data_IF_625778765460
#
_entry.id   IF_625778765460
#
_cell.length_a   1.000
_cell.length_b   1.000
_cell.length_c   1.000
_cell.angle_alpha   90.00
_cell.angle_beta   90.00
_cell.angle_gamma   90.00
#
_symmetry.space_group_name_H-M   'P 1'
#
loop_
_entity.id
_entity.type
_entity.pdbx_description
1 polymer ?
#
# COMPACT_ATOMS: atom_id res chain seq x y z
N UNK A 1 -10.09 -1.22 -20.38
CA UNK A 1 -8.69 -2.26 -19.58
C UNK A 1 -8.99 -2.57 -18.12
N UNK A 2 -9.71 -1.60 -16.98
CA UNK A 2 -9.84 -2.38 -15.67
C UNK A 2 -11.74 -2.27 -15.40
N UNK A 3 -12.75 -2.40 -16.41
CA UNK A 3 -13.62 -2.31 -16.11
C UNK A 3 -14.15 -3.92 -15.58
N UNK A 4 -14.10 -4.76 -15.52
CA UNK A 4 -14.09 -6.11 -14.99
C UNK A 4 -13.10 -6.55 -13.86
N UNK A 5 -13.36 -6.97 -12.63
CA UNK A 5 -12.62 -7.57 -12.21
C UNK A 5 -10.78 -8.43 -13.05
N UNK A 6 -10.97 -9.59 -13.66
CA UNK A 6 -10.60 -10.44 -14.39
C UNK A 6 -9.51 -8.96 -14.90
N UNK A 7 -10.09 -7.96 -15.99
CA UNK A 7 -9.22 -7.16 -16.26
C UNK A 7 -8.36 -6.33 -15.51
N UNK A 8 -9.12 -5.87 -14.84
CA UNK A 8 -8.33 -5.13 -13.24
C UNK A 8 -7.01 -6.07 -13.36
N UNK A 9 -7.11 -7.03 -12.81
CA UNK A 9 -5.93 -8.55 -12.17
C UNK A 9 -5.22 -8.31 -13.35
N UNK A 10 -5.57 -8.81 -15.02
CA UNK A 10 -4.52 -8.88 -15.97
C UNK A 10 -3.80 -7.59 -16.02
N UNK A 11 -3.97 -6.90 -16.00
CA UNK A 11 -3.49 -5.38 -16.16
C UNK A 11 -2.56 -5.09 -15.76
N UNK A 12 -2.87 -5.50 -14.33
CA UNK A 12 -1.97 -4.97 -12.97
C UNK A 12 -0.84 -5.96 -12.76
N UNK A 13 -1.37 -7.16 -12.97
CA UNK A 13 -0.05 -8.63 -13.29
C UNK A 13 0.94 -7.88 -14.44
N UNK A 14 0.39 -7.07 -15.17
CA UNK A 14 1.39 -6.49 -16.85
C UNK A 14 2.63 -4.99 -16.17
N UNK A 15 1.93 -4.60 -14.85
CA UNK A 15 1.98 -3.32 -14.45
C UNK A 15 3.70 -3.59 -13.45
N UNK A 16 4.83 -2.90 -14.36
CA UNK A 16 6.23 -2.59 -13.52
C UNK A 16 6.10 -1.80 -12.26
N UNK A 17 5.79 -1.02 -12.30
CA UNK A 17 5.45 0.29 -11.85
C UNK A 17 4.64 1.15 -11.22
N UNK A 18 3.76 2.13 -10.37
CA UNK A 18 3.08 2.90 -10.73
C UNK A 18 3.48 4.17 -9.57
N UNK A 19 2.99 5.06 -9.84
CA UNK A 19 3.56 6.72 -9.32
C UNK A 19 2.11 7.22 -8.59
N UNK A 20 2.05 6.87 -7.15
CA UNK A 20 0.97 7.60 -6.77
C UNK A 20 0.99 9.10 -6.55
N UNK A 21 0.24 10.00 -6.84
CA UNK A 21 -0.57 11.34 -7.03
C UNK A 21 -0.97 12.15 -6.22
N UNK A 22 -1.72 11.26 -5.31
CA UNK A 22 -2.81 11.29 -4.38
C UNK A 22 -2.58 12.31 -3.43
N UNK A 23 -3.34 13.38 -3.25
CA UNK A 23 -2.84 14.65 -2.18
C UNK A 23 -3.50 14.34 -1.15
N UNK A 24 -4.39 13.55 -0.62
CA UNK A 24 -5.18 13.08 0.68
C UNK A 24 -5.73 11.58 -0.67
N UNK A 25 -5.37 10.79 0.61
CA UNK A 25 -6.19 9.45 0.56
C UNK A 25 -6.86 8.79 1.89
N UNK A 26 -7.95 8.10 2.12
CA UNK A 26 -8.47 7.50 3.41
C UNK A 26 -8.20 6.06 3.50
N UNK A 27 -7.72 5.52 2.40
CA UNK A 27 -7.33 3.62 2.58
C UNK A 27 -6.37 3.65 1.69
N UNK A 28 -6.53 3.77 0.17
CA UNK A 28 -5.32 3.42 -0.83
C UNK A 28 -5.07 1.93 -0.86
N UNK A 29 -6.23 0.99 -1.39
CA UNK A 29 -6.48 -0.62 -1.02
C UNK A 29 -5.93 -0.61 -2.32
N UNK A 30 -6.30 0.14 -4.05
CA UNK A 30 -5.55 0.29 -5.13
C UNK A 30 -4.35 0.31 -4.90
N UNK A 31 -2.99 0.54 -4.55
CA UNK A 31 -1.87 0.92 -3.74
C UNK A 31 -1.42 -0.63 -3.39
N UNK A 32 -2.23 -0.85 -2.22
CA UNK A 32 -2.28 -2.11 -1.70
C UNK A 32 -2.15 -3.25 -2.42
N UNK A 33 -3.16 -3.23 -3.52
CA UNK A 33 -3.50 -4.29 -4.41
C UNK A 33 -2.46 -4.16 -5.35
N UNK A 34 -1.85 -3.28 -6.35
CA UNK A 34 -0.99 -2.59 -6.79
C UNK A 34 0.64 -3.46 -6.27
N UNK A 35 0.61 -2.71 -5.29
CA UNK A 35 2.08 -3.47 -4.39
C UNK A 35 1.97 -5.20 -4.16
N UNK A 36 1.01 -6.18 -3.76
CA UNK A 36 0.99 -7.12 -4.00
C UNK A 36 0.32 -7.94 -5.02
N UNK A 37 0.78 -7.18 -6.13
CA UNK A 37 0.77 -7.81 -7.74
C UNK A 37 2.12 -7.76 -8.45
N UNK A 38 2.83 -6.96 -7.17
CA UNK A 38 4.38 -7.30 -7.74
C UNK A 38 4.71 -5.66 -8.24
N UNK A 39 4.05 -4.89 -8.32
CA UNK A 39 4.38 -3.33 -9.07
C UNK A 39 5.22 -2.32 -8.37
N UNK A 40 5.98 -2.12 -8.41
CA UNK A 40 7.00 -0.93 -7.67
C UNK A 40 6.43 0.18 -7.25
N UNK A 41 5.72 0.29 -6.12
CA UNK A 41 5.36 1.48 -5.70
C UNK A 41 5.73 2.83 -5.90
N UNK A 42 6.31 4.37 -5.97
CA UNK A 42 6.31 5.25 -5.75
C UNK A 42 5.03 5.88 -5.21
N UNK A 43 5.76 6.79 -3.80
CA UNK A 43 4.49 7.18 -3.13
C UNK A 43 4.65 8.60 -2.74
N UNK A 44 3.97 9.52 -2.60
CA UNK A 44 4.09 10.93 -1.93
C UNK A 44 4.60 11.03 -0.36
N UNK A 45 5.70 11.69 0.12
CA UNK A 45 5.92 11.65 1.71
C UNK A 45 4.76 12.25 2.63
N UNK A 46 4.00 12.40 2.31
CA UNK A 46 2.58 12.59 3.25
C UNK A 46 2.04 11.45 3.87
N UNK A 47 1.58 11.69 5.22
CA UNK A 47 0.83 11.24 6.48
C UNK A 47 0.11 10.14 6.02
N UNK A 48 -0.39 9.89 4.95
CA UNK A 48 -1.40 8.72 4.87
C UNK A 48 -0.59 7.95 4.13
N UNK A 49 0.66 8.14 3.24
CA UNK A 49 1.04 6.95 2.56
C UNK A 49 2.27 6.30 3.93
N UNK A 50 2.36 7.16 4.76
CA UNK A 50 3.23 6.46 6.23
C UNK A 50 2.45 5.85 6.72
N UNK A 51 0.73 6.06 6.70
CA UNK A 51 0.38 5.15 7.43
C UNK A 51 -0.06 3.98 6.95
N UNK A 52 0.31 3.91 5.57
CA UNK A 52 -0.06 1.94 4.67
C UNK A 52 1.35 1.36 4.55
N UNK A 53 2.87 2.07 4.52
CA UNK A 53 3.83 1.43 4.23
C UNK A 53 4.93 1.88 5.53
N UNK A 54 6.11 0.49 5.27
CA UNK A 54 6.92 0.39 6.44
C UNK A 54 7.56 1.72 6.79
N UNK A 55 7.64 2.47 8.04
CA UNK A 55 8.95 3.59 8.19
C UNK A 55 9.41 3.91 7.32
N UNK A 56 10.35 3.21 6.81
CA UNK A 56 11.77 2.79 5.94
C UNK A 56 11.62 2.60 4.87
N UNK A 57 10.35 3.02 4.05
CA UNK A 57 9.59 2.69 2.76
C UNK A 57 10.87 3.34 1.98
N UNK A 58 11.62 3.52 0.89
CA UNK A 58 12.77 3.96 0.44
C UNK A 58 11.91 4.60 -0.97
N UNK A 59 10.99 4.09 -1.50
CA UNK A 59 10.57 5.14 -2.73
C UNK A 59 9.36 6.00 -2.61
N UNK A 60 9.80 7.40 -1.35
CA UNK A 60 9.20 8.35 -0.98
C UNK A 60 9.88 9.56 -1.72
N UNK A 61 8.43 10.49 -2.23
CA UNK A 61 8.98 11.77 -3.08
C UNK A 61 8.51 12.76 -2.63
N UNK A 62 9.47 13.66 -2.02
CA UNK A 62 8.64 15.51 -2.09
C UNK A 62 8.97 16.32 -3.10
N UNK A 63 9.64 16.29 -4.20
CA UNK A 63 9.36 16.85 -5.45
C UNK A 63 8.96 16.19 -6.88
N UNK A 64 8.51 16.71 -7.79
CA UNK A 64 8.18 16.14 -9.11
C UNK A 64 9.29 15.20 -9.42
N UNK A 65 10.41 15.91 -9.47
CA UNK A 65 11.88 15.67 -10.55
C UNK A 65 12.53 14.25 -9.40
N UNK A 66 12.14 14.23 -7.86
CA UNK A 66 12.28 12.98 -6.96
C UNK A 66 11.30 11.98 -7.49
N UNK A 67 10.19 12.07 -7.67
CA UNK A 67 9.55 11.21 -8.91
C UNK A 67 9.85 10.71 -9.64
N UNK A 68 10.03 11.51 -10.65
CA UNK A 68 10.74 11.22 -11.95
C UNK A 68 11.92 10.18 -11.80
N UNK A 69 12.55 10.58 -11.03
CA UNK A 69 14.37 9.31 -10.69
C UNK A 69 13.62 8.17 -10.50
N UNK A 70 12.77 7.86 -9.10
CA UNK A 70 12.42 7.12 -8.75
C UNK A 70 11.63 6.23 -9.36
N UNK A 71 10.76 6.87 -10.11
CA UNK A 71 9.75 6.04 -11.01
C UNK A 71 10.62 5.71 -12.34
N UNK A 72 11.60 6.11 -12.62
CA UNK A 72 12.60 5.90 -14.27
C UNK A 72 13.49 4.99 -13.55
N UNK A 73 14.15 4.76 -12.13
CA UNK A 73 14.87 3.42 -11.40
C UNK A 73 13.49 2.70 -11.37
N UNK A 74 12.66 2.51 -10.75
CA UNK A 74 11.62 1.31 -10.57
C UNK A 74 11.29 0.57 -12.49
N UNK A 75 11.00 1.74 -13.28
CA UNK A 75 11.25 1.06 -14.56
C UNK A 75 12.21 0.19 -15.14
N UNK A 76 13.61 0.57 -14.66
CA UNK A 76 14.62 0.21 -15.47
C UNK A 76 15.62 -1.01 -14.60
N UNK A 77 15.00 -1.06 -13.19
CA UNK A 77 15.99 -1.79 -11.95
C UNK A 77 14.77 -2.28 -11.25
N UNK A 78 13.64 -2.75 -11.75
CA UNK A 78 13.12 -2.97 -10.42
C UNK A 78 12.90 -4.28 -9.27
N UNK A 79 14.26 -4.95 -9.90
CA UNK A 79 14.39 -5.93 -8.89
C UNK A 79 15.56 -5.15 -7.82
N UNK A 80 16.49 -4.35 -8.03
CA UNK A 80 17.15 -3.42 -7.66
C UNK A 80 15.83 -2.81 -6.20
N UNK A 81 14.83 -2.02 -6.34
CA UNK A 81 13.62 -1.26 -5.82
C UNK A 81 13.32 -2.24 -4.94
N UNK A 82 12.73 -3.60 -5.42
CA UNK A 82 12.07 -4.65 -4.69
C UNK A 82 12.78 -5.48 -3.58
N UNK A 83 14.59 -5.09 -4.16
CA UNK A 83 15.40 -6.14 -2.87
C UNK A 83 15.09 -4.52 -1.34
N UNK A 84 15.03 -3.09 -2.03
CA UNK A 84 15.02 -2.07 -0.96
C UNK A 84 14.20 -1.82 -0.12
N UNK A 85 12.74 -2.29 -0.87
CA UNK A 85 11.17 -2.60 -0.47
C UNK A 85 11.10 -3.45 0.70
N UNK A 86 11.54 -4.71 0.45
CA UNK A 86 11.51 -5.62 1.30
C UNK A 86 13.02 -5.97 2.33
N UNK A 87 13.56 -5.02 2.27
CA UNK A 87 14.31 -4.40 3.14
C UNK A 87 13.92 -3.99 4.43
N UNK A 88 13.16 -2.51 3.70
CA UNK A 88 12.64 -2.03 4.66
C UNK A 88 11.59 -3.04 5.68
N UNK A 89 10.41 -3.82 4.93
CA UNK A 89 9.62 -4.38 5.65
C UNK A 89 10.32 -5.52 6.78
N UNK A 90 11.38 -6.08 6.58
CA UNK A 90 12.03 -7.23 7.36
C UNK A 90 12.27 -8.37 6.72
N UNK A 91 12.02 -8.09 5.38
CA UNK A 91 12.51 -9.35 4.26
C UNK A 91 11.08 -9.27 3.60
N UNK A 92 10.05 -9.06 3.61
CA UNK A 92 8.72 -9.17 2.55
C UNK A 92 7.66 -8.22 3.15
N UNK A 93 7.66 -7.33 2.15
CA UNK A 93 6.88 -6.32 1.87
C UNK A 93 5.52 -7.43 1.81
N UNK A 94 5.06 -7.85 1.11
CA UNK A 94 4.05 -8.91 0.61
C UNK A 94 3.62 -9.40 2.17
N UNK A 95 4.44 -10.53 2.93
CA UNK A 95 4.23 -10.13 3.93
C UNK A 95 4.14 -9.66 5.03
N UNK A 96 4.58 -8.17 5.28
CA UNK A 96 3.95 -7.22 5.67
C UNK A 96 2.85 -6.79 6.07
N UNK A 97 2.24 -6.68 4.48
CA UNK A 97 0.78 -6.13 4.22
C UNK A 97 0.12 -7.36 4.83
N UNK A 98 -0.09 -8.15 4.37
CA UNK A 98 -0.55 -9.50 5.29
C UNK A 98 -0.82 -9.48 6.39
N UNK A 99 0.08 -8.89 7.24
CA UNK A 99 0.32 -8.99 8.72
C UNK A 99 -0.39 -7.43 8.87
N UNK A 100 0.03 -6.44 8.83
CA UNK A 100 -0.53 -5.47 8.89
C UNK A 100 -2.30 -4.55 8.28
N UNK A 101 -2.32 -5.38 7.30
CA UNK A 101 -3.88 -5.47 7.04
C UNK A 101 -4.88 -6.38 6.60
N UNK A 102 -4.46 -7.28 7.61
CA UNK A 102 -5.40 -8.43 7.74
C UNK A 102 -6.89 -8.06 8.24
N UNK A 103 -7.83 -8.81 7.74
CA UNK A 103 -9.17 -8.41 7.93
C UNK A 103 -9.76 -8.40 9.07
N UNK A 104 -9.02 -9.37 9.78
CA UNK A 104 -9.02 -9.85 11.04
C UNK A 104 -8.54 -8.50 12.54
N UNK A 105 -8.07 -7.94 11.65
CA UNK A 105 -7.68 -6.43 13.11
C UNK A 105 -8.84 -5.45 12.31
N UNK A 106 -9.22 -5.31 11.20
CA UNK A 106 -10.91 -4.28 10.43
C UNK A 106 -11.26 -4.74 11.62
N UNK A 107 -12.21 -6.23 11.14
CA UNK A 107 -13.32 -6.30 12.09
C UNK A 107 -13.12 -6.11 13.81
N UNK A 108 -11.55 -6.46 14.05
CA UNK A 108 -11.60 -6.79 15.74
C UNK A 108 -11.69 -4.83 15.99
N UNK A 109 -11.08 -3.78 15.44
CA UNK A 109 -11.31 -2.50 15.39
C UNK A 109 -12.84 -1.87 15.61
N UNK A 110 -13.35 -2.69 14.67
CA UNK A 110 -14.69 -2.59 14.81
C UNK A 110 -15.55 -2.35 15.59
N UNK A 111 -15.19 -3.93 16.06
CA UNK A 111 -15.86 -4.88 17.13
C UNK A 111 -15.03 -3.85 18.41
N UNK A 112 -14.12 -3.37 18.86
CA UNK A 112 -13.67 -2.60 20.15
C UNK A 112 -14.34 -1.29 20.23
N UNK A 113 -14.58 -0.73 18.99
CA UNK A 113 -15.73 0.61 18.83
C UNK A 113 -16.77 0.49 19.20
N UNK A 114 -17.76 -0.68 18.72
CA UNK A 114 -18.73 -1.13 18.80
C UNK A 114 -18.98 -1.18 20.54
N UNK A 115 -18.16 -2.04 21.04
CA UNK A 115 -18.00 -1.98 22.48
C UNK A 115 -17.93 -0.64 23.00
N UNK A 116 -17.18 0.40 22.92
CA UNK A 116 -16.71 1.45 23.16
C UNK A 116 -17.63 2.21 23.09
N UNK A 117 -18.72 2.44 22.42
CA UNK A 117 -19.77 3.22 21.96
C UNK A 117 -21.20 2.89 22.75
N UNK A 118 -21.19 1.70 22.93
CA UNK A 118 -22.42 1.18 23.11
C UNK A 118 -22.64 0.21 24.46
N UNK A 119 -21.24 -0.25 24.71
CA UNK A 119 -21.18 -0.92 25.65
C UNK A 119 -21.02 -2.65 25.78
N UNK A 120 -20.58 -3.39 26.33
CA UNK A 120 -20.60 -5.17 26.35
C UNK A 120 -22.23 -5.50 26.89
N UNK A 121 -23.13 -5.16 26.26
CA UNK A 121 -24.34 -5.58 26.48
C UNK A 121 -25.82 -4.28 26.95
N UNK A 122 -25.90 -3.61 25.74
CA UNK A 122 -27.72 -3.16 26.22
C UNK A 122 -28.45 -4.83 26.05
N UNK A 123 -28.40 -4.61 27.19
CA UNK A 123 -29.57 -5.92 27.43
C UNK A 123 -30.87 -4.87 27.70
N UNK A 124 -31.94 -5.56 26.76
CA UNK A 124 -33.51 -4.90 26.32
C UNK A 124 -33.99 -5.66 27.73
#
# INVERSE_FOLDING_TARGET
LTATRDGYWDALSRTTAFLATATEESYGLEYVEALAAGAVGIFPDLPWAHALLPSGYPLFYRSPAEAEEQLYRAVTDPAGCWRDIDASAGGSLARWLRDQHSDDLFEKAITDRVHEWFGVGAAV
#
